data_IF_243475286595
#
_entry.id   IF_243475286595
#
_cell.length_a   1.000
_cell.length_b   1.000
_cell.length_c   1.000
_cell.angle_alpha   90.00
_cell.angle_beta   90.00
_cell.angle_gamma   90.00
#
_symmetry.space_group_name_H-M   'P 1'
#
loop_
_entity.id
_entity.type
_entity.pdbx_description
1 polymer ?
#
# COMPACT_ATOMS: atom_id res chain seq x y z
N UNK A 1 -2.23 9.99 19.93
CA UNK A 1 -3.42 10.81 19.59
C UNK A 1 -3.61 10.75 18.24
N UNK A 2 -4.90 9.80 18.75
CA UNK A 2 -5.91 9.34 17.60
C UNK A 2 -6.18 10.46 16.11
N UNK A 3 -5.63 10.56 15.12
CA UNK A 3 -5.94 11.19 13.85
C UNK A 3 -7.20 10.72 13.62
N UNK A 4 -8.14 11.33 13.83
CA UNK A 4 -9.40 11.33 14.04
C UNK A 4 -10.39 10.58 12.51
N UNK A 5 -10.63 9.05 12.50
CA UNK A 5 -11.39 8.91 11.47
C UNK A 5 -12.86 9.15 11.15
N UNK A 6 -13.65 10.57 11.89
CA UNK A 6 -14.47 11.07 11.71
C UNK A 6 -14.64 11.78 10.10
N UNK A 7 -13.70 13.04 9.56
CA UNK A 7 -14.00 12.90 8.06
C UNK A 7 -14.61 12.09 7.12
N UNK A 8 -14.18 11.03 6.99
CA UNK A 8 -14.46 9.76 6.31
C UNK A 8 -15.05 9.06 5.81
N UNK A 9 -16.16 8.75 7.53
CA UNK A 9 -17.00 8.24 7.27
C UNK A 9 -18.47 8.52 6.73
N UNK A 10 -18.43 10.08 7.01
CA UNK A 10 -19.64 10.74 6.75
C UNK A 10 -19.54 11.08 4.65
N UNK A 11 -18.57 11.16 4.37
CA UNK A 11 -17.95 11.08 3.01
C UNK A 11 -18.08 10.14 2.17
N UNK A 12 -18.36 8.84 3.06
CA UNK A 12 -18.56 7.33 2.22
C UNK A 12 -19.85 7.12 2.86
N UNK A 13 -20.74 8.17 3.21
CA UNK A 13 -22.19 7.77 3.54
C UNK A 13 -22.57 8.65 2.62
N UNK A 14 -22.14 10.02 2.22
CA UNK A 14 -23.20 10.93 1.34
C UNK A 14 -23.17 10.28 -0.35
N UNK A 15 -21.19 9.70 -0.45
CA UNK A 15 -21.38 8.66 -1.29
C UNK A 15 -22.34 7.50 -1.68
N UNK A 16 -22.56 6.74 -0.74
CA UNK A 16 -23.23 5.37 -0.69
C UNK A 16 -24.74 5.80 -0.84
N UNK A 17 -25.12 6.67 -0.49
CA UNK A 17 -26.44 7.63 -0.65
C UNK A 17 -26.43 7.73 -2.15
N UNK A 18 -25.75 9.02 -2.73
CA UNK A 18 -25.56 9.00 -4.18
C UNK A 18 -25.19 8.03 -4.84
N UNK A 19 -25.25 6.83 -4.91
CA UNK A 19 -24.27 5.41 -5.50
C UNK A 19 -26.23 5.01 -5.29
N UNK A 20 -26.31 4.88 -4.41
CA UNK A 20 -27.60 4.06 -4.28
C UNK A 20 -29.39 4.72 -5.15
N UNK A 21 -28.90 6.21 -5.30
CA UNK A 21 -29.89 6.93 -6.18
C UNK A 21 -29.88 6.36 -6.91
N UNK A 22 -28.82 6.15 -8.10
CA UNK A 22 -28.61 5.52 -9.36
C UNK A 22 -28.83 4.00 -9.51
N UNK A 23 -28.45 3.17 -8.52
CA UNK A 23 -28.72 2.20 -8.36
C UNK A 23 -30.27 1.55 -8.31
N UNK A 24 -31.21 2.90 -7.37
CA UNK A 24 -32.70 2.58 -7.36
C UNK A 24 -33.37 2.98 -8.50
N UNK A 25 -32.93 3.83 -9.43
CA UNK A 25 -32.92 3.91 -10.98
C UNK A 25 -32.96 3.17 -11.47
N UNK A 26 -32.26 1.80 -11.34
CA UNK A 26 -32.03 0.86 -13.00
C UNK A 26 -30.62 1.21 -13.07
N UNK A 27 -29.86 1.89 -13.03
CA UNK A 27 -28.80 1.66 -13.75
C UNK A 27 -27.33 1.26 -12.85
N UNK A 28 -26.73 0.95 -13.56
CA UNK A 28 -25.31 0.44 -13.35
C UNK A 28 -24.30 1.40 -12.59
N UNK A 29 -23.53 0.99 -12.03
CA UNK A 29 -22.25 2.18 -11.46
C UNK A 29 -20.70 1.27 -11.04
N UNK A 30 -20.49 1.73 -11.74
CA UNK A 30 -18.86 1.66 -12.15
C UNK A 30 -18.06 2.52 -10.60
N UNK A 31 -16.89 2.27 -9.91
CA UNK A 31 -16.51 2.61 -8.75
C UNK A 31 -15.01 2.54 -9.58
N UNK A 32 -14.11 3.53 -10.07
CA UNK A 32 -12.86 2.76 -9.83
C UNK A 32 -12.06 3.04 -8.82
N UNK A 33 -10.97 2.54 -8.91
CA UNK A 33 -9.57 1.93 -7.70
C UNK A 33 -8.53 2.02 -8.33
N UNK A 34 -7.90 2.57 -7.16
CA UNK A 34 -5.98 2.54 -8.00
C UNK A 34 -5.81 1.63 -7.47
N UNK A 35 -5.22 0.41 -7.93
CA UNK A 35 -4.29 -1.00 -7.71
C UNK A 35 -5.53 -1.71 -7.56
N UNK A 36 -5.96 -2.48 -5.95
CA UNK A 36 -6.53 -3.05 -6.33
C UNK A 36 -8.09 -2.64 -5.19
N UNK A 37 -9.31 -2.98 -5.23
CA UNK A 37 -9.96 -2.66 -4.41
C UNK A 37 -10.12 -2.76 -3.11
N UNK A 38 -10.00 -3.90 -2.79
CA UNK A 38 -9.95 -4.28 -1.83
C UNK A 38 -8.42 -4.50 -0.58
N UNK A 39 -7.49 -4.55 -1.30
CA UNK A 39 -5.82 -3.80 -0.77
C UNK A 39 -5.71 -3.00 -0.52
N UNK A 40 -6.36 -2.18 0.48
CA UNK A 40 -6.36 -1.14 1.36
C UNK A 40 -6.94 0.58 0.67
N UNK A 41 -7.98 -0.31 -0.47
CA UNK A 41 -8.79 0.88 -1.20
C UNK A 41 -9.63 1.55 -0.30
N UNK A 42 -10.15 2.54 -0.75
CA UNK A 42 -11.33 3.16 0.03
C UNK A 42 -12.92 2.57 -0.54
N UNK A 43 -12.86 1.75 -1.69
CA UNK A 43 -13.70 0.88 -2.12
C UNK A 43 -14.26 0.06 -1.06
N UNK A 44 -13.78 -0.54 -0.13
CA UNK A 44 -14.39 -1.24 1.12
C UNK A 44 -15.48 -0.90 1.71
N UNK A 45 -15.02 0.69 2.73
CA UNK A 45 -15.88 1.48 3.10
C UNK A 45 -17.54 1.38 2.58
N UNK A 46 -17.45 1.70 0.74
CA UNK A 46 -18.74 1.79 0.28
C UNK A 46 -18.87 0.24 -0.03
N UNK A 47 -18.15 -0.17 -0.32
CA UNK A 47 -19.16 -1.83 -0.15
C UNK A 47 -19.45 -2.09 1.18
N UNK A 48 -18.96 -1.87 2.29
CA UNK A 48 -19.38 -2.27 3.46
C UNK A 48 -20.92 -1.61 3.54
N UNK A 49 -21.18 -0.95 2.85
CA UNK A 49 -22.66 0.07 2.79
C UNK A 49 -24.12 -0.55 1.85
N UNK A 50 -23.30 -0.94 0.87
CA UNK A 50 -23.87 -1.32 0.00
C UNK A 50 -24.03 -2.79 -0.57
N UNK A 51 -23.64 -3.89 -0.53
CA UNK A 51 -23.51 -4.89 -0.72
C UNK A 51 -24.64 -5.87 -0.28
N UNK A 52 -25.07 -5.66 0.97
CA UNK A 52 -26.07 -6.01 1.17
C UNK A 52 -27.60 -6.09 1.01
N UNK A 53 -27.19 -4.63 -0.25
CA UNK A 53 -28.89 -4.57 -0.70
C UNK A 53 -28.67 -4.29 -2.11
N UNK A 54 -27.52 -4.37 -2.98
CA UNK A 54 -27.32 -4.46 -4.17
C UNK A 54 -26.28 -5.31 -4.54
N UNK A 55 -26.79 -5.73 -5.49
CA UNK A 55 -25.82 -7.09 -6.14
C UNK A 55 -24.65 -6.19 -6.92
N UNK A 56 -23.48 -6.37 -5.99
CA UNK A 56 -22.03 -5.30 -6.13
C UNK A 56 -20.99 -6.73 -6.41
N UNK A 57 -20.45 -6.40 -7.75
CA UNK A 57 -19.10 -7.66 -8.48
C UNK A 57 -17.87 -6.66 -7.98
N UNK A 58 -16.96 -7.61 -7.48
CA UNK A 58 -15.75 -6.61 -7.37
C UNK A 58 -14.84 -7.14 -8.30
N UNK A 59 -13.97 -6.51 -9.20
CA UNK A 59 -13.25 -7.29 -10.10
C UNK A 59 -11.82 -6.50 -9.63
N UNK A 60 -10.69 -7.13 -9.35
CA UNK A 60 -9.32 -7.36 -8.94
C UNK A 60 -8.50 -6.57 -9.81
N UNK A 61 -7.49 -6.02 -9.04
CA UNK A 61 -6.79 -5.22 -10.13
C UNK A 61 -5.15 -5.45 -9.97
N UNK A 62 -4.05 -5.00 -10.91
CA UNK A 62 -2.56 -5.22 -9.85
C UNK A 62 -2.75 -4.29 -9.04
N UNK A 63 -2.52 -4.94 -7.76
CA UNK A 63 -1.84 -3.72 -6.66
C UNK A 63 -0.71 -3.22 -7.12
N UNK A 64 -0.53 -2.52 -6.01
CA UNK A 64 1.20 -1.09 -5.84
C UNK A 64 2.02 -1.72 -5.50
N UNK A 65 2.08 -2.77 -4.68
CA UNK A 65 3.33 -3.67 -4.05
C UNK A 65 3.57 -4.89 -5.42
N UNK A 66 2.70 -5.88 -6.09
CA UNK A 66 3.30 -6.26 -7.28
C UNK A 66 3.42 -6.06 -9.01
N UNK A 67 2.81 -4.19 -8.72
CA UNK A 67 3.56 -3.34 -9.81
C UNK A 67 4.79 -3.09 -9.39
N UNK A 68 5.29 -2.75 -7.95
CA UNK A 68 6.42 -2.51 -7.85
C UNK A 68 7.43 -2.90 -8.02
N UNK A 69 7.43 -4.51 -7.32
CA UNK A 69 8.32 -5.84 -7.51
C UNK A 69 8.66 -6.05 -9.58
N UNK A 70 7.27 -6.05 -10.23
CA UNK A 70 7.68 -6.07 -11.24
C UNK A 70 8.52 -4.90 -11.91
N UNK A 71 8.11 -3.52 -11.80
CA UNK A 71 8.98 -2.81 -12.13
C UNK A 71 10.34 -2.69 -11.38
N UNK A 72 10.86 -3.18 -10.48
CA UNK A 72 12.20 -2.92 -9.74
C UNK A 72 12.87 -4.62 -10.80
N UNK A 73 12.17 -5.11 -11.66
CA UNK A 73 12.77 -6.28 -12.26
C UNK A 73 13.11 -7.62 -11.26
N UNK A 74 12.77 -7.39 -9.79
CA UNK A 74 12.84 -9.04 -8.94
C UNK A 74 11.21 -8.73 -8.21
N UNK A 75 11.40 -10.46 -8.08
CA UNK A 75 10.31 -11.14 -7.51
C UNK A 75 9.80 -10.56 -5.95
N UNK A 76 8.41 -10.36 -5.71
CA UNK A 76 8.40 -9.99 -4.29
C UNK A 76 8.53 -11.15 -3.46
N UNK A 77 8.44 -12.32 -3.48
CA UNK A 77 8.55 -12.94 -2.69
C UNK A 77 9.41 -14.53 -3.64
N UNK A 78 10.12 -15.55 -2.97
CA UNK A 78 9.83 -16.70 -3.59
C UNK A 78 9.50 -17.99 -2.21
N UNK A 79 9.77 -19.36 -2.96
CA UNK A 79 9.49 -20.81 -2.25
C UNK A 79 9.02 -20.35 -0.64
N UNK A 80 9.65 -20.33 0.48
CA UNK A 80 8.64 -20.35 1.63
C UNK A 80 8.82 -18.83 1.93
N UNK A 81 9.46 -17.56 1.49
CA UNK A 81 9.83 -16.04 1.79
C UNK A 81 8.28 -16.16 2.83
N UNK A 82 8.47 -15.64 4.09
CA UNK A 82 7.26 -15.13 4.73
C UNK A 82 7.28 -13.35 3.44
N UNK A 83 6.23 -12.93 2.95
CA UNK A 83 6.03 -12.06 2.81
C UNK A 83 4.89 -10.90 3.93
N UNK A 84 5.42 -9.87 4.09
CA UNK A 84 4.92 -8.63 5.33
C UNK A 84 4.53 -7.42 4.38
N UNK A 85 3.50 -7.19 4.30
CA UNK A 85 3.00 -5.89 4.17
C UNK A 85 2.44 -5.06 5.47
N UNK A 86 3.39 -4.44 5.48
CA UNK A 86 3.69 -2.89 6.55
C UNK A 86 2.86 -1.61 6.15
N UNK A 87 2.27 -1.07 6.85
CA UNK A 87 2.02 0.28 6.94
C UNK A 87 2.75 0.95 7.55
N UNK A 88 3.48 1.84 7.06
CA UNK A 88 4.78 3.28 7.55
C UNK A 88 4.19 3.68 8.48
N UNK A 89 2.68 3.89 9.00
CA UNK A 89 1.91 4.44 10.30
C UNK A 89 1.84 3.78 11.65
N UNK A 90 2.66 2.35 11.25
CA UNK A 90 2.50 1.50 12.66
C UNK A 90 3.68 2.32 13.55
N UNK A 91 3.92 2.30 14.97
CA UNK A 91 5.02 1.98 15.54
C UNK A 91 6.14 1.95 15.58
N UNK A 92 7.69 2.30 16.08
CA UNK A 92 8.72 2.19 15.11
C UNK A 92 9.17 1.11 15.75
N UNK A 93 8.85 0.77 17.29
CA UNK A 93 9.21 -0.86 17.72
C UNK A 93 8.50 -1.73 17.00
N UNK A 94 7.27 -1.90 16.68
CA UNK A 94 6.52 -2.52 16.10
C UNK A 94 6.79 -3.11 14.78
N UNK A 95 7.29 -1.67 13.69
CA UNK A 95 8.07 -1.63 12.57
C UNK A 95 9.46 -3.20 12.69
N UNK A 96 10.04 -2.61 13.97
CA UNK A 96 11.51 -3.11 13.54
C UNK A 96 11.48 -4.93 13.90
N UNK A 97 10.16 -5.28 14.91
CA UNK A 97 10.24 -6.89 15.36
C UNK A 97 9.51 -7.72 14.14
N UNK A 98 8.57 -6.61 13.26
CA UNK A 98 7.54 -6.91 11.86
C UNK A 98 9.06 -7.42 10.94
N UNK A 99 9.58 -6.50 10.77
CA UNK A 99 10.88 -6.75 10.01
C UNK A 99 12.00 -7.60 9.98
N UNK A 100 12.33 -8.05 11.22
CA UNK A 100 12.77 -9.23 11.49
C UNK A 100 12.46 -10.42 11.27
N UNK A 101 11.24 -10.48 11.14
CA UNK A 101 10.48 -11.84 10.95
C UNK A 101 9.99 -12.35 9.74
N UNK A 102 10.45 -11.64 8.70
CA UNK A 102 10.00 -12.24 6.85
C UNK A 102 11.23 -11.65 6.40
N UNK A 103 11.24 -12.58 5.48
CA UNK A 103 12.20 -12.30 4.12
C UNK A 103 12.01 -11.60 2.78
N UNK A 104 10.82 -11.65 3.28
CA UNK A 104 10.14 -10.28 1.76
C UNK A 104 9.43 -8.89 2.79
N UNK A 105 9.79 -7.94 2.76
CA UNK A 105 8.40 -6.53 3.33
C UNK A 105 8.24 -5.63 2.58
N UNK A 106 6.86 -5.48 2.20
CA UNK A 106 6.42 -4.10 1.20
C UNK A 106 5.85 -3.36 2.47
N UNK A 107 6.79 -2.18 2.39
CA UNK A 107 6.18 -0.72 3.71
C UNK A 107 5.71 -0.11 2.51
N UNK A 108 4.02 0.05 2.67
CA UNK A 108 3.31 0.94 2.36
C UNK A 108 3.40 2.31 2.96
N UNK A 109 2.44 3.32 2.75
CA UNK A 109 2.12 4.75 3.12
C UNK A 109 3.30 5.83 3.62
N UNK A 110 4.18 5.20 2.79
CA UNK A 110 5.90 5.61 3.39
C UNK A 110 6.03 7.15 3.53
N UNK A 111 5.82 7.96 2.57
CA UNK A 111 5.22 9.33 2.48
C UNK A 111 6.12 10.10 3.43
N UNK A 112 5.42 10.92 4.48
CA UNK A 112 6.11 11.89 5.74
C UNK A 112 6.96 10.59 6.83
N UNK A 113 6.55 9.21 6.27
CA UNK A 113 7.17 8.37 7.84
C UNK A 113 8.78 7.93 6.90
N UNK A 114 9.25 8.46 6.50
CA UNK A 114 10.20 7.88 5.21
C UNK A 114 11.44 8.22 6.15
N UNK A 115 11.88 9.38 6.75
CA UNK A 115 13.07 9.41 7.90
C UNK A 115 12.77 7.93 8.68
N UNK A 116 11.51 8.30 9.58
CA UNK A 116 11.44 7.00 10.37
C UNK A 116 11.74 5.94 9.86
N UNK A 117 11.35 5.13 8.60
CA UNK A 117 11.66 3.88 7.77
C UNK A 117 13.06 3.94 7.40
N UNK A 118 13.66 4.83 7.23
CA UNK A 118 15.16 4.95 7.19
C UNK A 118 16.13 4.65 8.01
N UNK A 119 15.93 5.24 9.28
CA UNK A 119 16.00 5.23 10.50
C UNK A 119 16.18 3.64 10.81
N UNK A 120 15.24 2.91 10.80
CA UNK A 120 14.68 1.82 11.26
C UNK A 120 15.17 1.02 10.29
N UNK A 121 15.53 0.90 9.27
CA UNK A 121 16.08 0.38 8.10
C UNK A 121 17.96 0.13 8.34
N UNK A 122 18.45 1.28 9.22
CA UNK A 122 19.64 1.49 9.05
C UNK A 122 19.98 0.60 10.96
N UNK A 123 19.59 1.09 11.13
CA UNK A 123 19.99 0.42 12.72
C UNK A 123 19.57 -1.01 12.10
N UNK A 124 18.80 -2.01 11.45
CA UNK A 124 18.52 -3.26 11.60
C UNK A 124 19.58 -3.89 10.65
N UNK A 125 20.29 -2.98 10.04
CA UNK A 125 21.24 -3.12 9.04
C UNK A 125 20.36 -3.42 7.60
N UNK A 126 19.69 -3.33 7.22
CA UNK A 126 18.74 -3.46 6.37
C UNK A 126 18.81 -2.65 5.20
N UNK A 127 19.23 -1.30 5.35
CA UNK A 127 18.88 -0.42 4.18
C UNK A 127 19.17 -0.39 3.49
N UNK A 128 20.59 -1.11 2.56
CA UNK A 128 21.07 -1.71 1.74
C UNK A 128 20.43 -2.54 0.84
N UNK A 129 19.60 -3.34 1.84
CA UNK A 129 18.34 -4.19 1.37
C UNK A 129 17.09 -4.18 0.49
N UNK A 130 17.05 -2.61 0.72
CA UNK A 130 15.90 -2.10 0.89
C UNK A 130 15.77 -0.93 -0.37
N UNK A 131 14.85 -1.26 -1.48
CA UNK A 131 14.64 -0.81 -2.46
C UNK A 131 13.40 0.18 -2.74
N UNK A 132 13.19 1.71 -3.03
CA UNK A 132 11.60 2.49 -2.89
C UNK A 132 11.73 2.22 -4.86
N UNK A 133 10.66 2.85 -4.62
CA UNK A 133 9.91 3.20 -5.87
C UNK A 133 8.72 4.39 -5.69
N UNK A 134 8.71 5.01 -6.51
CA UNK A 134 7.83 6.43 -6.39
C UNK A 134 7.13 6.54 -7.52
N UNK A 135 5.55 6.00 -7.92
CA UNK A 135 4.65 6.47 -9.15
C UNK A 135 5.21 5.25 -10.30
N UNK A 136 4.81 3.91 -8.83
CA UNK A 136 4.95 2.60 -9.78
C UNK A 136 3.82 2.71 -11.11
N UNK A 137 4.59 2.50 -12.40
CA UNK A 137 4.03 2.15 -13.44
C UNK A 137 3.35 3.60 -13.93
N UNK A 138 3.75 4.60 -13.46
CA UNK A 138 3.65 6.13 -13.90
C UNK A 138 4.74 6.58 -14.61
N UNK A 139 4.29 7.76 -15.52
CA UNK A 139 5.47 8.74 -16.52
C UNK A 139 6.55 8.90 -15.69
N UNK A 140 6.07 9.14 -14.41
CA UNK A 140 6.96 10.20 -13.12
C UNK A 140 7.88 9.26 -12.37
N UNK A 141 7.15 7.83 -12.54
CA UNK A 141 8.28 6.74 -12.11
C UNK A 141 9.59 6.58 -11.54
N UNK A 142 10.03 6.67 -10.18
CA UNK A 142 11.52 6.89 -9.45
C UNK A 142 11.92 5.41 -8.75
N UNK A 143 13.16 4.42 -9.12
CA UNK A 143 13.22 3.50 -8.54
C UNK A 143 15.02 4.32 -7.71
N UNK A 144 15.16 3.76 -6.51
CA UNK A 144 16.42 4.14 -5.91
C UNK A 144 16.86 3.41 -4.91
N UNK A 145 17.84 3.13 -4.40
CA UNK A 145 18.13 2.40 -3.18
C UNK A 145 17.81 3.08 -1.64
N UNK A 146 16.95 2.61 -1.12
CA UNK A 146 17.16 3.62 0.41
C UNK A 146 17.91 4.44 0.63
N UNK A 147 19.42 4.02 0.92
CA UNK A 147 20.50 4.67 0.79
C UNK A 147 20.54 5.62 0.61
N UNK A 148 20.57 5.51 -0.97
CA UNK A 148 20.89 6.75 -1.77
C UNK A 148 19.54 7.84 -1.85
N UNK A 149 18.94 7.88 -1.04
CA UNK A 149 17.54 8.76 -1.10
C UNK A 149 17.62 9.96 0.15
N UNK A 150 17.61 11.22 -0.03
CA UNK A 150 17.98 12.61 0.09
C UNK A 150 16.73 12.57 1.07
N UNK A 151 16.45 13.62 2.27
CA UNK A 151 15.36 13.93 2.98
C UNK A 151 14.82 12.49 3.89
N UNK A 152 13.48 13.33 4.59
CA UNK A 152 12.81 12.67 5.42
C UNK A 152 11.40 12.46 5.30
N UNK A 153 11.05 12.92 3.47
CA UNK A 153 9.65 12.53 3.07
C UNK A 153 10.00 12.47 1.40
N UNK A 154 9.00 10.94 1.40
CA UNK A 154 8.60 11.03 -0.06
C UNK A 154 7.26 11.39 -0.66
N UNK A 155 7.14 11.32 -1.95
CA UNK A 155 5.26 11.34 -2.11
C UNK A 155 4.65 10.63 -1.74
N UNK A 156 3.47 10.86 -2.27
CA UNK A 156 2.02 9.89 -1.66
C UNK A 156 2.34 8.50 -2.14
N UNK A 157 2.30 8.30 -3.01
CA UNK A 157 2.43 6.89 -4.19
C UNK A 157 3.68 6.54 -3.76
N UNK A 158 4.39 5.79 -2.74
CA UNK A 158 5.56 5.68 -2.59
C UNK A 158 5.72 4.29 -1.89
N UNK A 159 6.30 3.21 -2.32
CA UNK A 159 6.49 1.75 -1.71
C UNK A 159 7.79 1.74 -1.70
N UNK A 160 8.16 1.27 -0.37
CA UNK A 160 9.76 0.37 -0.31
C UNK A 160 9.37 -1.12 -0.59
N UNK A 161 10.11 -2.01 -0.95
CA UNK A 161 10.36 -3.09 -0.52
C UNK A 161 11.95 -3.68 -0.50
N UNK A 162 12.08 -4.18 1.06
CA UNK A 162 13.18 -4.60 1.25
C UNK A 162 13.38 -6.65 1.17
N UNK A 163 14.01 -7.04 0.81
CA UNK A 163 13.89 -8.41 0.79
C UNK A 163 15.55 -8.90 1.67
N UNK A 164 15.40 -10.34 2.46
CA UNK A 164 16.46 -10.48 2.99
C UNK A 164 16.25 -12.33 2.66
N UNK A 165 15.60 -13.08 2.26
CA UNK A 165 15.80 -14.24 1.68
C UNK A 165 17.28 -14.71 1.15
N UNK A 166 17.29 -15.75 0.88
CA UNK A 166 18.20 -16.68 -0.06
C UNK A 166 18.77 -16.48 -1.20
N UNK A 167 17.62 -16.24 -1.75
CA UNK A 167 17.62 -16.04 -3.34
C UNK A 167 18.77 -15.14 -4.17
N UNK A 168 19.45 -15.27 -5.32
CA UNK A 168 20.64 -14.53 -5.86
C UNK A 168 19.97 -13.86 -6.83
N UNK A 169 18.53 -13.45 -7.33
CA UNK A 169 18.43 -12.74 -8.41
C UNK A 169 18.09 -10.72 -7.74
#
# INVERSE_FOLDING_TARGET
MRTEREPAQEAYDKGAAAITEHLKAGRDVAMLCEGDPFFYGSFMYIFARLADRFETIVVPGVSSITAAAARMGRPLSARNDVLKVLPATLEADRLREELLTAQSTAIIKVGRHFGKIKNILSALDLISKATVIENATRPNERIRKVEDVDGDSLPYFTTILVYTGSESW
#
